data_IF_894876920466
#
_entry.id   IF_894876920466
#
_cell.length_a   1.000
_cell.length_b   1.000
_cell.length_c   1.000
_cell.angle_alpha   90.00
_cell.angle_beta   90.00
_cell.angle_gamma   90.00
#
_symmetry.space_group_name_H-M   'P 1'
#
loop_
_entity.id
_entity.type
_entity.pdbx_description
1 polymer ?
#
# COMPACT_ATOMS: atom_id res chain seq x y z
N UNK A 1 -38.52 33.67 -76.45
CA UNK A 1 -37.49 34.44 -75.61
C UNK A 1 -37.78 34.68 -73.93
N UNK A 2 -37.31 34.13 -73.40
CA UNK A 2 -36.70 34.66 -71.87
C UNK A 2 -37.66 35.35 -71.05
N UNK A 3 -37.75 33.82 -70.27
CA UNK A 3 -38.82 34.18 -69.13
C UNK A 3 -37.57 33.97 -67.68
N UNK A 4 -37.56 35.00 -67.28
CA UNK A 4 -36.22 34.79 -66.62
C UNK A 4 -36.69 33.99 -64.84
N UNK A 5 -36.19 33.37 -64.32
CA UNK A 5 -36.59 32.58 -63.11
C UNK A 5 -35.75 33.72 -61.91
N UNK A 6 -36.17 34.29 -61.33
CA UNK A 6 -35.89 34.93 -60.03
C UNK A 6 -35.36 34.07 -59.26
N UNK A 7 -34.36 33.66 -58.67
CA UNK A 7 -33.84 32.75 -57.74
C UNK A 7 -34.26 33.60 -56.55
N UNK A 8 -34.76 32.81 -55.20
CA UNK A 8 -34.97 33.36 -53.62
C UNK A 8 -33.82 33.86 -53.42
N UNK A 9 -33.39 35.12 -53.09
CA UNK A 9 -32.61 35.68 -51.85
C UNK A 9 -32.24 35.30 -50.62
N UNK A 10 -31.19 34.26 -50.50
CA UNK A 10 -30.71 34.10 -49.75
C UNK A 10 -30.66 35.01 -48.06
N UNK A 11 -31.23 33.77 -47.48
CA UNK A 11 -31.38 34.68 -45.38
C UNK A 11 -30.81 35.70 -45.24
N UNK A 12 -30.99 37.01 -44.67
CA UNK A 12 -29.98 37.72 -44.45
C UNK A 12 -29.28 37.40 -42.75
N UNK A 13 -28.21 37.52 -42.76
CA UNK A 13 -26.98 36.99 -41.56
C UNK A 13 -27.80 37.40 -40.67
N UNK A 14 -28.04 36.23 -39.52
CA UNK A 14 -27.98 36.31 -38.06
C UNK A 14 -27.41 36.89 -37.41
N UNK A 15 -27.67 38.18 -36.19
CA UNK A 15 -26.75 39.07 -35.76
C UNK A 15 -25.56 37.74 -34.97
N UNK A 16 -24.73 37.70 -35.32
CA UNK A 16 -23.66 36.72 -34.46
C UNK A 16 -23.69 37.12 -32.84
N UNK A 17 -24.09 36.31 -32.14
CA UNK A 17 -24.35 37.11 -30.63
C UNK A 17 -23.11 36.94 -30.12
N UNK A 18 -22.51 38.51 -29.85
CA UNK A 18 -21.52 38.33 -29.48
C UNK A 18 -21.03 37.56 -27.64
N UNK A 19 -19.93 36.61 -27.78
CA UNK A 19 -19.75 35.90 -26.75
C UNK A 19 -19.95 36.53 -25.11
N UNK A 20 -20.76 35.85 -24.45
CA UNK A 20 -21.59 36.22 -22.79
C UNK A 20 -19.97 36.30 -22.31
N UNK A 21 -19.41 37.54 -21.88
CA UNK A 21 -18.21 37.49 -20.89
C UNK A 21 -18.54 36.84 -19.37
N UNK A 22 -17.61 35.72 -19.23
CA UNK A 22 -17.74 34.88 -17.79
C UNK A 22 -18.17 35.96 -17.08
N UNK A 23 -19.12 36.08 -15.76
CA UNK A 23 -19.80 36.67 -14.73
C UNK A 23 -18.60 36.48 -13.86
N UNK A 24 -17.59 37.48 -13.27
CA UNK A 24 -16.88 37.13 -12.25
C UNK A 24 -16.98 36.29 -10.95
N UNK A 25 -18.93 36.12 -11.08
CA UNK A 25 -19.06 35.79 -9.85
C UNK A 25 -18.68 33.82 -9.53
N UNK A 26 -18.58 33.30 -11.36
CA UNK A 26 -18.30 31.84 -11.32
C UNK A 26 -17.17 31.30 -10.94
N UNK A 27 -16.31 32.60 -10.34
CA UNK A 27 -14.93 31.66 -9.73
C UNK A 27 -14.17 32.13 -8.50
N UNK A 28 -15.31 32.00 -7.81
CA UNK A 28 -15.47 32.03 -6.08
C UNK A 28 -16.06 30.26 -5.92
N UNK A 29 -17.40 30.17 -6.81
CA UNK A 29 -18.03 28.98 -6.17
C UNK A 29 -17.35 27.86 -6.11
N UNK A 30 -16.33 27.04 -7.21
CA UNK A 30 -15.28 26.42 -6.82
C UNK A 30 -14.54 25.86 -5.30
N UNK A 31 -14.23 27.56 -4.91
CA UNK A 31 -13.85 27.63 -3.39
C UNK A 31 -14.92 27.45 -2.36
N UNK A 32 -15.51 27.92 -2.53
CA UNK A 32 -16.82 27.76 -1.84
C UNK A 32 -17.03 26.32 -1.43
N UNK A 33 -17.55 25.43 -2.91
CA UNK A 33 -17.85 23.61 -2.30
C UNK A 33 -16.47 22.97 -2.22
N UNK A 34 -14.97 23.14 -2.45
CA UNK A 34 -14.07 22.80 -2.01
C UNK A 34 -14.24 23.06 0.00
N UNK A 35 -14.63 24.02 0.45
CA UNK A 35 -14.61 24.43 1.77
C UNK A 35 -14.20 23.53 2.55
N UNK A 36 -15.85 22.82 3.20
CA UNK A 36 -15.75 21.66 3.70
C UNK A 36 -14.86 20.49 3.66
N UNK A 37 -14.40 20.53 2.36
CA UNK A 37 -13.06 19.17 2.63
C UNK A 37 -12.09 19.79 3.42
N UNK A 38 -11.54 20.84 2.69
CA UNK A 38 -10.44 21.54 2.64
C UNK A 38 -10.21 21.83 4.17
N UNK A 39 -11.39 21.96 4.84
CA UNK A 39 -11.70 22.16 6.19
C UNK A 39 -12.11 21.05 7.39
N UNK A 40 -12.45 20.13 7.02
CA UNK A 40 -12.45 18.59 7.35
C UNK A 40 -10.70 18.17 7.48
N UNK A 41 -9.99 18.28 6.20
CA UNK A 41 -8.37 17.81 6.07
C UNK A 41 -7.40 18.78 6.97
N UNK A 42 -7.84 20.23 6.83
CA UNK A 42 -6.73 21.00 7.65
C UNK A 42 -7.37 19.92 9.58
N UNK A 43 -8.98 19.78 9.94
CA UNK A 43 -8.66 19.89 11.37
C UNK A 43 -8.66 18.32 11.87
N UNK A 44 -8.82 17.82 10.89
CA UNK A 44 -8.21 16.21 11.33
C UNK A 44 -6.81 15.68 10.70
N UNK A 45 -6.72 16.68 9.64
CA UNK A 45 -5.23 15.74 9.26
C UNK A 45 -3.70 16.46 9.59
N UNK A 46 -4.71 17.98 9.06
CA UNK A 46 -3.24 19.31 9.39
C UNK A 46 -2.93 19.80 10.22
N UNK A 47 -3.83 19.92 11.51
CA UNK A 47 -3.31 19.91 12.84
C UNK A 47 -3.22 18.80 13.55
N UNK A 48 -3.67 17.86 13.43
CA UNK A 48 -2.75 16.90 14.39
C UNK A 48 -1.94 16.59 13.76
N UNK A 49 -1.16 16.63 12.79
CA UNK A 49 0.51 16.31 11.93
C UNK A 49 1.02 17.66 12.59
N UNK A 50 0.60 18.98 12.74
CA UNK A 50 1.48 19.72 13.41
C UNK A 50 1.50 19.61 14.60
N UNK A 51 0.86 19.21 15.15
CA UNK A 51 0.68 19.07 16.77
C UNK A 51 1.79 18.06 17.01
N UNK A 52 1.68 16.84 16.26
CA UNK A 52 3.11 15.81 16.44
C UNK A 52 4.55 16.57 16.41
N UNK A 53 4.30 17.08 15.00
CA UNK A 53 5.53 17.93 14.64
C UNK A 53 6.12 18.68 15.68
N UNK A 54 5.26 19.11 16.31
CA UNK A 54 5.92 20.43 17.72
C UNK A 54 6.39 19.36 18.66
N UNK A 55 5.76 18.27 19.10
CA UNK A 55 5.81 17.73 20.01
C UNK A 55 7.64 16.74 19.98
N UNK A 56 7.31 16.58 18.63
CA UNK A 56 8.73 15.76 18.28
C UNK A 56 10.18 16.72 18.50
N UNK A 57 10.21 17.66 18.52
CA UNK A 57 10.71 18.92 19.21
C UNK A 57 10.53 19.26 20.31
N UNK A 58 9.66 19.08 21.59
CA UNK A 58 10.22 19.08 22.98
C UNK A 58 10.67 18.22 24.03
N UNK A 59 10.85 18.89 24.58
CA UNK A 59 11.59 18.32 25.49
C UNK A 59 10.65 18.25 26.97
N UNK A 60 10.74 16.99 28.28
CA UNK A 60 9.84 17.02 29.51
C UNK A 60 9.28 15.36 29.78
N UNK A 61 8.78 15.55 30.99
CA UNK A 61 8.69 14.14 31.30
C UNK A 61 6.87 14.58 31.32
N UNK A 62 6.74 13.60 31.79
CA UNK A 62 4.87 13.62 32.22
C UNK A 62 4.81 14.95 33.86
N UNK A 63 5.85 14.16 34.45
CA UNK A 63 6.05 15.13 35.80
C UNK A 63 6.01 16.40 35.80
N UNK A 64 7.66 17.06 34.90
CA UNK A 64 7.95 18.15 34.51
C UNK A 64 7.15 18.78 33.67
N UNK A 65 6.43 18.63 32.78
CA UNK A 65 5.60 18.95 31.57
C UNK A 65 6.19 19.15 30.49
N UNK A 66 5.61 19.21 29.10
CA UNK A 66 6.51 19.02 27.98
C UNK A 66 6.68 20.47 27.55
N UNK A 67 7.94 21.14 26.86
CA UNK A 67 8.10 22.06 26.67
C UNK A 67 8.57 22.27 25.21
N UNK A 68 8.45 23.21 24.35
CA UNK A 68 9.26 23.20 22.74
C UNK A 68 10.29 24.04 22.80
N UNK A 69 11.30 23.19 23.08
CA UNK A 69 12.71 23.41 23.54
C UNK A 69 13.60 23.67 22.04
N UNK A 70 12.89 23.05 21.01
CA UNK A 70 13.80 23.27 19.67
C UNK A 70 14.84 21.65 20.10
N UNK A 71 14.37 20.88 20.06
CA UNK A 71 15.75 19.41 20.81
C UNK A 71 15.56 18.54 19.14
N UNK A 72 16.37 19.33 18.32
CA UNK A 72 16.68 18.24 17.62
C UNK A 72 17.75 17.16 17.39
N UNK A 73 18.11 17.13 18.49
CA UNK A 73 19.24 15.59 19.34
C UNK A 73 18.39 14.30 18.77
N UNK A 74 16.57 14.60 19.38
CA UNK A 74 16.14 13.54 19.75
C UNK A 74 15.83 12.93 18.39
N UNK A 75 16.28 13.39 17.49
CA UNK A 75 15.58 12.89 15.92
C UNK A 75 17.08 11.87 15.84
N UNK A 76 18.25 11.97 16.23
CA UNK A 76 19.59 11.60 16.02
C UNK A 76 19.25 10.32 17.05
N UNK A 77 19.69 10.82 18.35
CA UNK A 77 19.72 9.35 19.12
C UNK A 77 18.42 8.75 19.19
N UNK A 78 17.37 8.85 18.47
CA UNK A 78 15.96 7.87 18.28
C UNK A 78 16.92 6.76 17.11
N UNK A 79 16.84 7.91 15.59
CA UNK A 79 17.73 6.59 14.35
C UNK A 79 18.88 6.19 14.93
N UNK A 80 19.47 6.26 16.24
CA UNK A 80 20.93 5.88 16.61
C UNK A 80 20.49 4.22 17.23
N UNK A 81 19.23 4.59 18.28
CA UNK A 81 19.04 3.76 19.60
C UNK A 81 18.20 2.58 18.56
N UNK A 82 17.41 2.80 17.84
CA UNK A 82 16.27 2.15 17.03
C UNK A 82 16.79 1.79 15.70
N UNK A 83 17.63 2.15 14.62
CA UNK A 83 18.05 1.85 13.42
C UNK A 83 18.03 0.42 13.30
N UNK A 84 17.84 -0.70 14.03
CA UNK A 84 17.77 -2.03 13.66
C UNK A 84 16.55 -2.13 13.69
N UNK A 85 15.53 -2.13 13.99
CA UNK A 85 14.27 -2.04 14.33
C UNK A 85 13.46 -1.25 12.74
N UNK A 86 14.31 -0.54 12.51
CA UNK A 86 14.01 0.46 10.98
C UNK A 86 14.36 -0.26 10.02
N UNK A 87 15.27 -0.50 9.86
CA UNK A 87 16.28 -2.04 8.83
C UNK A 87 15.20 -3.37 9.06
N UNK A 88 15.10 -3.43 10.03
CA UNK A 88 13.63 -4.85 10.42
C UNK A 88 12.61 -4.78 9.39
N UNK A 89 11.91 -3.42 9.93
CA UNK A 89 10.78 -3.15 9.35
C UNK A 89 10.48 -2.95 7.70
N UNK A 90 11.37 -2.44 6.81
CA UNK A 90 11.93 -3.08 5.90
C UNK A 90 11.93 -3.53 5.16
N UNK A 91 12.87 -4.74 5.53
CA UNK A 91 13.12 -6.09 5.48
C UNK A 91 12.07 -6.93 5.54
N UNK A 92 11.47 -6.96 6.49
CA UNK A 92 9.76 -7.71 6.39
C UNK A 92 8.73 -7.47 5.76
N UNK A 93 8.26 -6.18 5.83
CA UNK A 93 7.42 -5.43 4.83
C UNK A 93 7.60 -5.75 2.93
N UNK A 94 9.30 -5.44 3.23
CA UNK A 94 9.53 -5.73 1.49
C UNK A 94 9.37 -7.09 1.18
N UNK A 95 10.07 -8.24 2.07
CA UNK A 95 9.97 -9.37 2.16
C UNK A 95 7.73 -10.45 1.73
N UNK A 96 7.75 -9.41 2.43
CA UNK A 96 5.86 -9.88 2.49
C UNK A 96 5.66 -9.81 0.93
N UNK A 97 6.13 -7.93 0.43
CA UNK A 97 5.23 -7.34 -0.61
C UNK A 97 5.54 -8.70 -1.89
N UNK A 98 6.76 -9.41 -1.48
CA UNK A 98 7.25 -9.60 -2.75
C UNK A 98 6.77 -11.13 -2.91
N UNK A 99 6.45 -11.51 -1.70
CA UNK A 99 5.72 -12.79 -1.41
C UNK A 99 4.24 -12.79 -1.96
N UNK A 100 3.65 -11.81 -1.07
CA UNK A 100 2.24 -10.93 -1.72
C UNK A 100 2.12 -10.41 -3.37
N UNK A 101 3.26 -10.25 -3.97
CA UNK A 101 3.31 -10.07 -5.49
C UNK A 101 3.72 -11.34 -5.83
N UNK A 102 4.36 -12.62 -5.10
CA UNK A 102 4.56 -14.08 -5.82
C UNK A 102 3.00 -14.67 -5.82
N UNK A 103 2.51 -14.91 -5.08
CA UNK A 103 1.06 -15.25 -4.56
C UNK A 103 -0.18 -14.68 -5.39
N UNK A 104 -0.25 -13.29 -4.94
CA UNK A 104 -1.19 -12.38 -5.97
C UNK A 104 -1.41 -12.48 -7.38
N UNK A 105 -0.13 -11.79 -7.54
CA UNK A 105 -0.19 -12.24 -9.09
C UNK A 105 -0.41 -13.15 -9.89
N UNK A 106 0.02 -14.47 -10.14
CA UNK A 106 -0.72 -15.46 -10.54
C UNK A 106 -2.51 -15.75 -10.29
N UNK A 107 -2.66 -15.65 -9.10
CA UNK A 107 -4.32 -15.51 -8.57
C UNK A 107 -5.06 -14.31 -9.22
N UNK A 108 -4.17 -12.95 -9.38
CA UNK A 108 -5.19 -12.01 -10.04
C UNK A 108 -5.24 -12.14 -11.55
N UNK A 109 -4.15 -12.56 -12.00
CA UNK A 109 -4.19 -13.73 -13.99
C UNK A 109 -5.22 -14.39 -13.81
N UNK A 110 -5.10 -15.20 -13.12
CA UNK A 110 -6.31 -16.17 -13.00
C UNK A 110 -7.75 -15.57 -13.22
N UNK A 111 -7.90 -14.82 -11.78
CA UNK A 111 -9.19 -13.92 -11.76
C UNK A 111 -9.64 -13.31 -13.04
N UNK A 112 -8.37 -12.48 -13.49
CA UNK A 112 -8.70 -11.93 -14.65
C UNK A 112 -8.98 -12.53 -16.50
N UNK A 113 -8.29 -13.64 -16.67
CA UNK A 113 -8.54 -14.21 -17.68
C UNK A 113 -9.43 -15.31 -17.39
N UNK A 114 -9.04 -16.03 -16.87
CA UNK A 114 -9.69 -17.27 -16.65
C UNK A 114 -11.28 -17.83 -15.50
N UNK A 115 -11.29 -16.94 -15.06
CA UNK A 115 -11.94 -17.29 -14.01
C UNK A 115 -13.63 -17.34 -14.22
N UNK A 116 -13.93 -16.83 -16.16
CA UNK A 116 -15.16 -16.42 -16.34
C UNK A 116 -16.75 -15.83 -14.85
N UNK A 117 -17.33 -16.70 -15.42
CA UNK A 117 -18.64 -17.01 -14.54
C UNK A 117 -18.14 -16.59 -13.16
N UNK A 118 -16.88 -17.24 -12.43
CA UNK A 118 -16.31 -17.60 -11.19
C UNK A 118 -15.83 -15.94 -10.60
N UNK A 119 -15.60 -15.24 -11.72
CA UNK A 119 -14.31 -14.16 -10.92
C UNK A 119 -15.38 -13.26 -9.95
N UNK A 120 -16.16 -13.02 -9.75
CA UNK A 120 -17.26 -12.22 -8.51
C UNK A 120 -16.73 -12.99 -7.86
N UNK A 121 -17.16 -14.48 -7.37
CA UNK A 121 -16.87 -15.51 -6.47
C UNK A 121 -15.43 -15.51 -5.79
N UNK A 122 -14.52 -15.53 -6.53
CA UNK A 122 -13.16 -15.70 -6.53
C UNK A 122 -12.84 -14.35 -5.94
N UNK A 123 -13.22 -13.30 -6.23
CA UNK A 123 -12.89 -11.87 -5.43
C UNK A 123 -13.22 -12.05 -4.27
N UNK A 124 -15.00 -12.21 -3.99
CA UNK A 124 -15.25 -12.07 -3.06
C UNK A 124 -14.20 -13.23 -2.14
N UNK A 125 -14.15 -14.36 -1.90
CA UNK A 125 -13.41 -15.23 -1.30
C UNK A 125 -12.22 -14.09 -0.82
N UNK A 126 -11.45 -13.19 -1.96
CA UNK A 126 -10.31 -12.93 -1.90
C UNK A 126 -10.52 -11.55 -0.62
N UNK A 127 -11.44 -10.32 -0.87
CA UNK A 127 -12.25 -9.28 0.36
C UNK A 127 -12.46 -10.05 1.45
N UNK A 128 -13.21 -11.31 1.43
CA UNK A 128 -14.06 -12.33 2.77
C UNK A 128 -13.22 -12.09 4.29
N UNK A 129 -11.96 -12.09 4.08
CA UNK A 129 -11.17 -12.06 5.06
C UNK A 129 -11.16 -10.44 5.84
N UNK A 130 -11.55 -9.31 4.61
CA UNK A 130 -11.67 -7.89 6.09
C UNK A 130 -13.04 -8.31 6.73
N UNK A 131 -14.02 -8.67 6.33
CA UNK A 131 -15.05 -8.70 7.00
C UNK A 131 -15.18 -9.43 8.35
N UNK A 132 -14.00 -9.40 8.78
CA UNK A 132 -13.11 -10.17 10.22
C UNK A 132 -12.32 -9.37 10.74
N UNK A 133 -12.22 -9.18 12.11
CA UNK A 133 -11.28 -8.46 12.70
C UNK A 133 -9.93 -8.86 12.57
N UNK A 134 -9.10 -7.87 12.22
CA UNK A 134 -7.33 -8.33 11.73
C UNK A 134 -6.87 -8.53 13.17
N UNK A 135 -7.33 -8.45 13.89
CA UNK A 135 -6.93 -8.88 15.46
C UNK A 135 -7.10 -10.38 15.65
N UNK A 136 -8.38 -11.00 15.76
CA UNK A 136 -8.62 -12.33 15.87
C UNK A 136 -8.57 -12.74 14.46
N UNK A 137 -8.07 -12.86 13.25
CA UNK A 137 -7.49 -13.25 12.25
C UNK A 137 -6.10 -13.46 12.40
N UNK A 138 -5.32 -12.15 13.21
CA UNK A 138 -3.90 -12.52 13.89
C UNK A 138 -3.61 -13.25 15.14
N UNK A 139 -4.38 -13.63 15.81
CA UNK A 139 -4.64 -14.47 17.19
C UNK A 139 -4.83 -16.30 16.30
N UNK A 140 -5.80 -16.14 15.17
CA UNK A 140 -6.13 -17.58 15.16
C UNK A 140 -4.84 -18.25 14.20
N UNK A 141 -3.92 -17.50 13.38
CA UNK A 141 -3.07 -17.54 13.54
C UNK A 141 -1.94 -18.11 13.93
N UNK A 142 -1.65 -17.38 15.53
CA UNK A 142 -1.35 -17.88 16.25
C UNK A 142 -1.58 -19.14 16.77
N UNK A 143 -2.59 -19.93 16.87
CA UNK A 143 -3.20 -21.13 16.93
C UNK A 143 -2.82 -22.04 16.23
N UNK A 144 -2.56 -21.72 14.62
CA UNK A 144 -2.21 -22.24 13.65
C UNK A 144 -1.25 -22.77 13.29
N UNK A 145 -0.23 -21.28 13.64
CA UNK A 145 1.58 -22.09 13.32
C UNK A 145 2.04 -22.41 15.45
N UNK A 146 0.82 -22.75 15.84
CA UNK A 146 1.88 -23.20 17.16
C UNK A 146 2.26 -24.47 16.75
N UNK A 147 3.40 -24.70 17.76
CA UNK A 147 4.51 -25.97 17.88
C UNK A 147 3.91 -27.44 17.17
N UNK A 148 2.59 -27.64 17.86
CA UNK A 148 1.41 -28.54 17.44
C UNK A 148 0.78 -28.48 16.66
N UNK A 149 0.57 -27.50 15.84
CA UNK A 149 0.04 -26.91 14.79
C UNK A 149 -0.07 -27.48 13.29
N UNK A 150 -1.11 -27.51 12.61
CA UNK A 150 -1.63 -28.62 11.54
C UNK A 150 -0.01 -28.53 10.80
N UNK A 151 -0.30 -26.68 10.53
CA UNK A 151 1.22 -25.99 9.58
C UNK A 151 1.95 -26.70 9.42
N UNK A 152 2.79 -26.53 11.31
CA UNK A 152 4.00 -26.67 11.79
C UNK A 152 4.85 -27.97 11.22
N UNK A 153 3.26 -28.95 12.07
CA UNK A 153 3.50 -30.51 11.78
C UNK A 153 3.73 -30.85 10.10
N UNK A 154 3.46 -29.74 9.37
CA UNK A 154 3.54 -30.55 8.17
C UNK A 154 4.44 -30.15 7.07
N UNK A 155 4.82 -29.07 7.23
CA UNK A 155 5.60 -28.30 7.36
C UNK A 155 7.55 -29.27 7.64
N UNK A 156 6.98 -29.51 8.81
CA UNK A 156 8.30 -30.19 9.49
C UNK A 156 8.33 -32.28 8.45
N UNK A 157 7.47 -32.37 8.61
CA UNK A 157 7.45 -33.43 7.65
C UNK A 157 7.42 -33.12 6.25
N UNK A 158 7.63 -31.96 5.44
CA UNK A 158 8.42 -31.98 4.56
C UNK A 158 9.70 -31.46 4.00
N UNK A 159 10.24 -31.32 5.71
CA UNK A 159 12.12 -31.14 6.07
C UNK A 159 12.10 -29.52 5.39
N UNK A 160 11.03 -28.79 5.43
CA UNK A 160 10.95 -27.14 4.92
C UNK A 160 11.50 -26.47 5.93
N UNK A 161 11.09 -27.05 7.38
CA UNK A 161 11.78 -26.39 8.60
C UNK A 161 13.26 -26.39 8.88
N UNK A 162 13.56 -27.47 8.14
CA UNK A 162 15.10 -27.99 8.10
C UNK A 162 16.31 -26.42 7.35
N UNK A 163 15.92 -26.24 5.73
CA UNK A 163 16.08 -25.10 5.00
C UNK A 163 15.66 -23.62 5.56
N UNK A 164 15.08 -23.73 6.57
CA UNK A 164 14.19 -22.20 6.82
C UNK A 164 14.70 -21.72 7.88
N UNK A 165 15.65 -23.19 8.97
CA UNK A 165 16.52 -23.05 10.14
C UNK A 165 17.41 -22.27 9.85
N UNK A 166 17.89 -23.45 8.65
CA UNK A 166 19.73 -22.75 7.95
C UNK A 166 19.95 -21.20 8.05
N UNK A 167 18.72 -21.24 7.48
CA UNK A 167 18.65 -19.41 7.24
C UNK A 167 18.32 -18.07 8.23
N UNK A 168 17.99 -19.09 9.20
CA UNK A 168 17.89 -18.31 10.27
C UNK A 168 16.34 -17.57 10.41
N UNK A 169 15.68 -18.28 10.13
CA UNK A 169 13.92 -17.68 9.70
C UNK A 169 12.50 -18.62 10.62
N UNK A 170 13.30 -19.31 11.29
CA UNK A 170 12.55 -20.14 12.54
C UNK A 170 13.82 -20.68 13.07
N UNK A 171 13.44 -21.03 14.17
CA UNK A 171 13.97 -21.94 15.50
C UNK A 171 14.14 -23.30 15.70
N UNK A 172 14.65 -24.44 15.08
CA UNK A 172 14.13 -25.63 14.87
C UNK A 172 13.25 -25.72 14.43
N UNK A 173 12.32 -26.48 15.06
CA UNK A 173 10.98 -27.11 14.68
C UNK A 173 9.84 -25.52 15.07
N UNK A 174 10.11 -24.70 15.94
CA UNK A 174 9.12 -23.65 16.33
C UNK A 174 9.08 -22.59 14.83
N UNK A 175 7.91 -22.45 14.53
CA UNK A 175 7.39 -20.91 13.59
C UNK A 175 7.14 -20.18 14.03
N UNK A 176 6.47 -19.77 14.97
CA UNK A 176 5.65 -19.07 16.25
C UNK A 176 7.11 -18.26 17.07
N UNK A 177 6.97 -16.99 16.97
CA UNK A 177 7.91 -16.25 17.88
C UNK A 177 9.32 -15.83 16.62
N UNK A 178 9.35 -15.90 15.20
CA UNK A 178 10.15 -16.35 14.50
C UNK A 178 9.71 -14.93 13.54
N UNK A 179 11.36 -14.66 12.61
CA UNK A 179 10.64 -14.45 11.70
C UNK A 179 10.08 -14.43 10.42
N UNK A 180 9.73 -16.00 10.28
CA UNK A 180 9.15 -16.37 9.40
C UNK A 180 7.85 -15.61 9.49
N UNK A 181 7.40 -16.69 10.65
CA UNK A 181 5.93 -16.26 11.80
C UNK A 181 5.19 -14.81 11.18
N UNK A 182 6.08 -13.48 10.97
CA UNK A 182 5.52 -12.06 11.39
C UNK A 182 5.36 -12.34 9.90
N UNK A 183 6.61 -12.76 8.56
CA UNK A 183 6.42 -12.10 7.32
C UNK A 183 5.24 -12.83 6.48
N UNK A 184 5.18 -14.11 7.17
CA UNK A 184 3.76 -14.85 6.85
C UNK A 184 2.45 -14.55 7.50
N UNK A 185 1.97 -13.42 8.35
CA UNK A 185 1.12 -12.96 9.36
C UNK A 185 0.99 -11.63 8.05
N UNK A 186 1.91 -10.74 7.58
CA UNK A 186 2.30 -9.52 6.75
C UNK A 186 1.58 -10.63 5.65
N UNK A 187 2.35 -10.98 4.97
CA UNK A 187 1.95 -11.42 3.23
C UNK A 187 0.50 -11.90 3.24
N UNK A 188 0.10 -12.78 4.36
CA UNK A 188 -1.62 -13.07 4.42
C UNK A 188 -2.72 -11.88 4.51
N UNK A 189 -2.19 -10.86 5.92
CA UNK A 189 -3.14 -9.67 6.02
C UNK A 189 -2.92 -8.81 4.56
N UNK A 190 -1.88 -8.31 4.04
CA UNK A 190 -2.01 -7.34 3.10
C UNK A 190 -1.85 -8.38 1.68
N UNK A 191 -1.90 -9.36 1.35
CA UNK A 191 -2.52 -9.78 0.19
C UNK A 191 -3.49 -9.59 -0.45
N UNK A 192 -4.67 -8.85 -0.31
CA UNK A 192 -5.56 -8.57 -0.68
C UNK A 192 -5.76 -7.20 -1.62
N UNK A 193 -4.38 -6.31 -1.14
CA UNK A 193 -4.26 -5.01 -1.17
C UNK A 193 -3.27 -5.08 -2.21
N UNK A 194 -2.47 -6.71 -2.19
CA UNK A 194 -1.60 -6.73 -4.11
C UNK A 194 -2.12 -7.30 -5.10
N UNK A 195 -3.79 -8.13 -4.82
CA UNK A 195 -4.82 -8.83 -5.51
C UNK A 195 -5.32 -7.40 -6.46
N UNK A 196 -6.18 -6.50 -5.52
CA UNK A 196 -7.06 -5.72 -5.82
C UNK A 196 -6.67 -5.07 -7.30
N UNK A 197 -4.99 -4.10 -6.75
CA UNK A 197 -4.79 -4.03 -8.03
C UNK A 197 -4.17 -4.48 -9.11
N UNK A 198 -3.09 -5.16 -9.02
CA UNK A 198 -3.11 -6.25 -10.00
C UNK A 198 -4.02 -6.59 -11.19
N UNK A 199 -5.32 -7.11 -10.44
CA UNK A 199 -6.35 -7.71 -11.60
C UNK A 199 -6.67 -6.44 -11.89
N UNK A 200 -7.73 -5.07 -11.55
CA UNK A 200 -7.53 -4.26 -12.07
C UNK A 200 -6.97 -3.71 -13.75
N UNK A 201 -5.76 -3.73 -13.41
CA UNK A 201 -5.01 -3.87 -14.55
C UNK A 201 -4.75 -4.48 -15.18
N UNK A 202 -5.08 -5.67 -14.54
CA UNK A 202 -4.67 -7.10 -15.73
C UNK A 202 -6.54 -7.15 -16.28
N UNK A 203 -7.52 -6.74 -15.84
CA UNK A 203 -8.61 -6.97 -16.60
C UNK A 203 -8.68 -5.87 -17.43
N UNK A 204 -7.89 -4.77 -17.53
CA UNK A 204 -8.20 -3.62 -18.57
C UNK A 204 -7.23 -3.91 -19.99
N UNK A 205 -6.53 -5.15 -19.84
CA UNK A 205 -5.83 -5.43 -20.86
C UNK A 205 -6.77 -6.33 -21.96
N UNK A 206 -6.95 -6.07 -23.48
CA UNK A 206 -7.16 -5.80 -24.18
C UNK A 206 -6.82 -7.94 -24.56
N UNK A 207 -7.97 -8.65 -24.61
CA UNK A 207 -7.47 -9.96 -25.11
C UNK A 207 -6.87 -10.20 -26.80
N UNK A 208 -7.49 -9.31 -27.05
CA UNK A 208 -6.86 -9.48 -28.44
C UNK A 208 -5.14 -8.91 -28.83
N UNK A 209 -4.59 -8.57 -27.44
CA UNK A 209 -3.43 -8.45 -27.58
C UNK A 209 -2.90 -9.62 -27.35
N UNK A 210 -3.34 -10.93 -27.14
CA UNK A 210 -2.90 -12.14 -26.91
C UNK A 210 -2.68 -12.92 -27.90
N UNK A 211 -4.23 -12.93 -28.62
CA UNK A 211 -4.44 -13.37 -29.83
C UNK A 211 -3.12 -12.74 -30.93
N UNK A 212 -3.66 -11.39 -31.23
CA UNK A 212 -2.18 -10.85 -32.15
C UNK A 212 -0.42 -11.52 -31.70
N UNK A 213 -0.33 -11.95 -30.66
CA UNK A 213 1.08 -12.41 -29.98
C UNK A 213 0.96 -13.92 -30.71
N UNK A 214 0.00 -14.55 -30.45
CA UNK A 214 -0.10 -15.89 -31.35
C UNK A 214 0.18 -16.10 -32.58
N UNK A 215 -0.42 -14.79 -33.12
CA UNK A 215 -0.57 -14.85 -35.05
C UNK A 215 1.08 -14.36 -35.12
N UNK A 216 1.86 -14.22 -34.26
CA UNK A 216 3.48 -13.86 -34.44
C UNK A 216 3.98 -14.92 -33.61
N UNK A 217 3.56 -16.25 -33.57
CA UNK A 217 4.23 -17.60 -33.69
C UNK A 217 4.91 -16.92 -31.61
N UNK A 218 4.24 -15.90 -30.93
CA UNK A 218 4.73 -16.12 -29.74
C UNK A 218 4.44 -17.10 -28.60
N UNK A 219 5.25 -17.20 -28.01
CA UNK A 219 4.79 -18.56 -26.74
C UNK A 219 4.13 -18.18 -25.59
N UNK A 220 3.10 -18.67 -24.84
CA UNK A 220 2.72 -18.35 -23.52
C UNK A 220 3.68 -17.45 -22.32
N UNK A 221 4.67 -17.82 -22.43
CA UNK A 221 5.79 -17.40 -21.41
C UNK A 221 5.86 -16.07 -22.02
N UNK A 222 6.58 -15.77 -23.47
CA UNK A 222 6.97 -14.76 -24.25
C UNK A 222 5.57 -13.61 -24.52
N UNK A 223 4.38 -14.20 -24.49
CA UNK A 223 3.35 -13.19 -24.38
C UNK A 223 2.98 -12.77 -22.84
N UNK A 224 3.64 -13.78 -22.40
CA UNK A 224 3.60 -12.73 -20.61
C UNK A 224 4.36 -11.62 -20.21
N UNK A 225 5.53 -12.21 -20.73
CA UNK A 225 6.91 -11.35 -20.28
C UNK A 225 6.52 -10.11 -21.34
N UNK A 226 6.34 -9.92 -22.12
CA UNK A 226 5.92 -8.87 -23.50
C UNK A 226 5.07 -8.23 -23.34
N UNK A 227 4.23 -8.50 -23.06
CA UNK A 227 2.42 -8.21 -23.34
C UNK A 227 1.71 -8.00 -22.07
N UNK A 228 1.67 -9.05 -21.38
CA UNK A 228 0.68 -8.98 -20.33
C UNK A 228 1.51 -8.24 -18.88
N UNK A 229 2.96 -8.94 -18.97
CA UNK A 229 3.53 -8.17 -17.90
C UNK A 229 3.59 -6.66 -17.64
N UNK A 230 4.47 -6.10 -18.90
CA UNK A 230 4.36 -5.19 -19.01
C UNK A 230 3.02 -4.03 -19.04
N UNK A 231 2.22 -4.54 -19.47
CA UNK A 231 1.13 -3.70 -19.49
C UNK A 231 -0.18 -3.96 -17.60
N UNK A 232 0.55 -4.95 -17.23
CA UNK A 232 0.31 -4.97 -16.01
C UNK A 232 1.43 -4.30 -14.77
N UNK A 233 2.46 -3.38 -15.14
CA UNK A 233 3.12 -2.85 -14.66
C UNK A 233 2.59 -1.59 -13.53
N UNK A 234 1.38 -1.13 -14.22
CA UNK A 234 0.79 0.09 -13.06
C UNK A 234 0.21 -0.31 -12.21
N UNK A 235 -0.58 -1.47 -11.92
CA UNK A 235 -1.32 -2.49 -11.07
C UNK A 235 -0.38 -2.94 -10.16
N UNK A 236 1.23 -3.45 -10.35
CA UNK A 236 2.13 -3.63 -9.80
C UNK A 236 3.44 -2.61 -8.88
N UNK A 237 2.81 -1.93 -9.85
CA UNK A 237 3.57 -0.40 -8.63
C UNK A 237 2.93 -0.43 -7.13
N UNK A 238 1.23 -0.26 -7.74
CA UNK A 238 0.29 0.22 -7.18
C UNK A 238 -0.21 -0.89 -5.64
N UNK A 239 -0.13 -1.60 -6.29
CA UNK A 239 -0.61 -2.86 -5.47
C UNK A 239 0.82 -3.28 -4.66
N UNK A 240 2.40 -3.21 -4.67
CA UNK A 240 2.99 -2.70 -4.09
C UNK A 240 2.96 -2.20 -3.05
N UNK A 241 3.03 -0.72 -3.65
CA UNK A 241 2.78 0.49 -2.53
C UNK A 241 1.77 0.28 -1.41
N UNK A 242 0.55 -0.40 -1.81
CA UNK A 242 -0.89 -0.55 -0.96
C UNK A 242 0.00 -1.53 -0.15
N UNK A 243 0.51 -2.59 -0.59
CA UNK A 243 0.65 -3.77 0.63
C UNK A 243 1.89 -2.70 1.55
N UNK A 244 3.32 -2.85 0.85
CA UNK A 244 4.40 -2.24 1.52
C UNK A 244 4.25 -0.82 2.81
N UNK A 245 3.84 0.20 2.54
CA UNK A 245 3.94 1.37 3.04
C UNK A 245 3.01 0.81 4.33
N UNK A 246 2.03 0.19 4.74
CA UNK A 246 1.31 -0.05 5.81
C UNK A 246 1.89 -1.59 6.46
N UNK A 247 2.52 -2.13 5.57
CA UNK A 247 3.60 -3.44 6.04
C UNK A 247 4.51 -2.74 7.25
N UNK A 248 4.95 -1.76 6.54
CA UNK A 248 6.18 -1.05 7.06
C UNK A 248 5.43 -1.00 8.38
N UNK A 249 4.94 -0.36 8.96
CA UNK A 249 4.12 0.26 9.96
C UNK A 249 3.98 -0.44 10.84
N UNK A 250 3.34 -1.89 10.72
CA UNK A 250 2.75 -2.71 11.33
C UNK A 250 3.36 -3.16 12.69
N UNK A 251 2.48 -3.30 13.55
CA UNK A 251 3.18 -3.75 14.88
C UNK A 251 2.12 -5.05 15.96
N UNK A 252 1.32 -5.26 14.87
CA UNK A 252 0.12 -6.27 15.59
C UNK A 252 1.04 -7.27 15.19
N UNK A 253 1.36 -7.68 13.88
CA UNK A 253 1.57 -9.41 13.51
C UNK A 253 3.14 -9.27 14.31
N UNK A 254 4.09 -8.56 14.18
CA UNK A 254 5.63 -8.66 15.24
C UNK A 254 4.86 -8.96 16.72
N UNK A 255 4.17 -8.29 16.88
CA UNK A 255 4.06 -8.02 18.64
C UNK A 255 3.50 -9.61 19.39
N UNK A 256 2.07 -10.09 18.25
CA UNK A 256 1.44 -10.84 18.47
C UNK A 256 1.98 -12.68 17.91
N UNK A 257 2.50 -12.39 17.24
CA UNK A 257 3.06 -13.96 16.13
C UNK A 257 4.76 -13.91 16.42
N UNK A 258 5.16 -12.47 16.24
CA UNK A 258 6.59 -12.81 16.96
C UNK A 258 7.40 -12.81 17.90
N UNK A 259 8.56 -12.51 18.19
CA UNK A 259 9.52 -12.12 19.58
C UNK A 259 9.63 -11.10 20.08
N UNK A 260 10.40 -10.85 21.18
CA UNK A 260 11.47 -9.48 21.57
C UNK A 260 12.14 -8.95 20.25
N UNK A 261 12.95 -10.09 19.82
CA UNK A 261 13.95 -10.03 18.54
C UNK A 261 13.29 -9.42 17.00
N UNK A 262 11.86 -9.87 17.15
CA UNK A 262 11.64 -9.49 16.00
C UNK A 262 10.84 -7.98 15.78
N UNK A 263 10.86 -7.24 16.67
CA UNK A 263 10.03 -6.15 17.04
C UNK A 263 10.33 -5.11 15.71
N UNK A 264 9.30 -4.26 15.68
CA UNK A 264 9.60 -3.32 14.25
C UNK A 264 9.62 -2.55 14.51
N UNK A 265 9.61 -0.86 13.54
CA UNK A 265 9.56 0.50 14.33
C UNK A 265 8.40 0.50 14.31
N UNK A 266 6.79 0.07 14.23
CA UNK A 266 5.97 0.40 15.10
C UNK A 266 5.32 0.07 15.98
N UNK A 267 5.96 -1.67 16.64
CA UNK A 267 5.77 -1.75 17.79
C UNK A 267 7.08 -0.77 19.21
N UNK A 268 8.00 -0.05 18.31
CA UNK A 268 8.88 0.95 19.13
C UNK A 268 7.80 1.92 19.42
N UNK A 269 7.78 2.48 18.28
CA UNK A 269 6.65 3.72 18.36
C UNK A 269 5.50 3.45 19.11
N UNK A 270 4.70 2.48 19.20
CA UNK A 270 3.41 2.66 19.92
C UNK A 270 4.30 2.33 21.83
N UNK A 271 5.43 1.86 22.05
CA UNK A 271 6.07 1.43 22.82
C UNK A 271 5.85 2.80 24.05
N UNK A 272 6.41 3.12 22.91
CA UNK A 272 6.89 4.94 23.50
C UNK A 272 5.81 5.96 23.92
N UNK A 273 4.81 5.86 22.62
CA UNK A 273 3.34 6.34 22.96
C UNK A 273 2.98 6.01 24.12
N UNK A 274 2.38 4.68 24.08
CA UNK A 274 1.38 4.30 25.48
C UNK A 274 2.34 3.24 26.63
N UNK A 275 3.08 3.31 26.45
CA UNK A 275 3.75 2.62 27.62
C UNK A 275 4.78 3.70 28.69
N UNK A 276 5.88 4.03 27.96
CA UNK A 276 6.61 4.41 28.11
C UNK A 276 6.66 5.92 28.48
N UNK A 277 5.62 6.64 27.77
CA UNK A 277 4.86 7.78 27.72
C UNK A 277 6.18 9.16 27.21
N UNK A 278 6.64 8.55 26.37
CA UNK A 278 7.79 9.58 26.01
C UNK A 278 7.29 10.05 24.55
N UNK A 279 6.60 11.35 24.82
CA UNK A 279 5.77 11.53 23.90
C UNK A 279 6.86 12.18 22.68
N UNK A 280 7.96 12.94 23.22
CA UNK A 280 9.05 13.39 22.03
C UNK A 280 9.33 12.30 21.12
N UNK A 281 9.91 11.37 21.83
CA UNK A 281 10.83 10.52 21.26
C UNK A 281 9.65 9.53 20.05
N UNK A 282 8.71 9.49 20.74
CA UNK A 282 7.91 8.98 19.73
C UNK A 282 7.24 9.57 18.63
N UNK A 283 7.06 10.68 18.19
CA UNK A 283 6.62 11.47 17.55
C UNK A 283 8.32 11.91 16.28
N UNK A 284 9.18 11.66 17.14
CA UNK A 284 10.25 12.11 16.21
C UNK A 284 10.93 10.76 15.42
N UNK A 285 10.84 9.17 15.68
CA UNK A 285 10.56 7.69 15.47
C UNK A 285 9.19 8.63 14.03
N UNK A 286 8.12 8.72 14.57
CA UNK A 286 7.04 8.96 13.41
C UNK A 286 7.25 9.49 12.23
N UNK A 287 8.29 10.90 12.93
CA UNK A 287 8.70 11.48 11.14
C UNK A 287 9.39 10.72 10.48
N UNK A 288 10.74 10.55 11.00
CA UNK A 288 11.50 9.26 10.60
C UNK A 288 10.89 8.28 9.51
N UNK A 289 10.21 7.73 10.44
CA UNK A 289 9.65 6.42 9.41
C UNK A 289 8.84 7.30 8.41
N UNK A 290 7.86 8.07 8.89
CA UNK A 290 7.28 8.52 7.86
C UNK A 290 8.23 9.37 6.46
N UNK A 291 9.13 10.19 6.64
CA UNK A 291 10.07 10.64 5.81
C UNK A 291 10.66 9.21 5.15
N UNK A 292 10.88 8.41 5.91
CA UNK A 292 11.97 7.24 5.19
C UNK A 292 11.09 6.40 4.12
N UNK A 293 9.71 6.00 4.33
CA UNK A 293 8.75 5.43 3.57
C UNK A 293 8.65 6.45 2.34
N UNK A 294 8.10 8.19 2.70
CA UNK A 294 7.86 9.06 2.01
C UNK A 294 8.60 9.38 0.49
N UNK A 295 10.58 8.78 0.77
CA UNK A 295 11.52 8.76 0.31
C UNK A 295 11.98 7.79 -0.06
N UNK A 296 11.43 6.39 0.19
CA UNK A 296 11.41 5.31 -0.80
C UNK A 296 10.68 5.16 -1.50
N UNK A 297 9.12 5.39 -1.75
CA UNK A 297 7.66 5.89 -2.52
C UNK A 297 8.45 6.86 -3.52
N UNK A 298 8.74 7.93 -3.13
CA UNK A 298 8.82 8.81 -3.86
C UNK A 298 10.22 8.15 -5.25
N UNK A 299 11.50 7.35 -4.37
CA UNK A 299 12.54 6.95 -5.47
C UNK A 299 11.72 6.07 -6.54
N UNK A 300 10.82 5.07 -5.55
CA UNK A 300 10.05 3.52 -6.56
C UNK A 300 9.48 4.24 -7.25
N UNK A 301 8.65 5.41 -7.06
CA UNK A 301 7.41 5.91 -8.15
C UNK A 301 8.22 6.93 -9.51
N UNK A 302 9.74 7.44 -9.15
CA UNK A 302 10.31 8.32 -9.93
C UNK A 302 11.04 6.71 -11.22
N UNK A 303 11.59 5.75 -10.13
CA UNK A 303 12.36 5.05 -11.33
C UNK A 303 11.78 4.14 -12.22
N UNK A 304 9.92 3.43 -11.83
CA UNK A 304 8.67 2.70 -11.94
C UNK A 304 8.34 3.45 -13.03
N UNK A 305 8.37 4.74 -13.90
CA UNK A 305 8.08 5.57 -15.09
C UNK A 305 6.98 6.27 -15.20
N UNK A 306 6.19 7.22 -14.52
CA UNK A 306 5.19 8.09 -14.25
C UNK A 306 4.79 8.51 -15.60
N UNK A 307 4.85 7.66 -16.96
CA UNK A 307 4.40 8.24 -18.03
C UNK A 307 2.69 7.87 -18.28
N UNK A 308 2.58 6.69 -17.57
CA UNK A 308 1.37 6.59 -17.99
C UNK A 308 0.48 6.41 -16.38
N UNK A 309 0.94 7.06 -15.43
CA UNK A 309 0.18 6.91 -13.87
C UNK A 309 -0.47 8.21 -13.51
N UNK A 310 -0.88 9.65 -14.85
CA UNK A 310 -1.92 10.17 -14.97
C UNK A 310 -3.25 10.48 -16.01
#
# INVERSE_FOLDING_TARGET
MTTVTKTPAAPIDAPVQAPRRPRKRGRLVPYWLLLPGLLWLVVFFALPMVYQASTSIQTGSLEDGFKVTWHFATYWDALGDYWPQFLRSVLYAGAATILCLALGYPLAYLIAFRAGRWRNVVLILVIAPFFTSFLIRTLAWKTILSDSGPVVSTLNALHILDVTSWIGMTDGDRVLATPLAVICGLTYNFLPFMILPLYTSLERIDGRLHEAAGDLYATPATTFRKVTFPLSMPGVVSGTLLTFIPAAGDYVNADLLGSTDTRMVGNVIQTQFLRILDYPTAAALSFILMAAILIMVTVYIRRSGTEDLV
#
